data_IF_814460027538
#
_entry.id   IF_814460027538
#
_cell.length_a   1.000
_cell.length_b   1.000
_cell.length_c   1.000
_cell.angle_alpha   90.00
_cell.angle_beta   90.00
_cell.angle_gamma   90.00
#
_symmetry.space_group_name_H-M   'P 1'
#
loop_
_entity.id
_entity.type
_entity.pdbx_description
1 polymer ?
#
# COMPACT_ATOMS: atom_id res chain seq x y z
N UNK A 1 -1.21 5.33 16.83
CA UNK A 1 -0.20 4.58 17.32
C UNK A 1 1.32 4.49 17.93
N UNK A 2 1.79 4.68 18.93
CA UNK A 2 2.80 4.26 19.38
C UNK A 2 3.72 3.18 19.35
N UNK A 3 4.14 2.19 18.22
CA UNK A 3 5.06 1.63 17.65
C UNK A 3 6.25 1.95 17.54
N UNK A 4 7.24 1.47 18.33
CA UNK A 4 8.91 1.27 17.97
C UNK A 4 8.99 0.88 16.79
N UNK A 5 9.72 1.87 16.50
CA UNK A 5 10.17 1.39 14.83
C UNK A 5 11.55 2.33 14.65
N UNK A 6 11.98 2.11 13.69
CA UNK A 6 13.43 2.81 12.57
C UNK A 6 13.39 2.54 11.33
N UNK A 7 13.89 4.00 10.90
CA UNK A 7 14.18 3.56 9.63
C UNK A 7 15.21 3.21 9.22
N UNK A 8 15.32 2.07 7.98
CA UNK A 8 16.88 1.36 7.50
C UNK A 8 16.36 1.29 6.18
N UNK A 9 17.88 1.10 5.89
CA UNK A 9 17.85 1.16 4.30
C UNK A 9 18.10 -0.54 3.82
N UNK A 10 17.69 -1.50 4.28
CA UNK A 10 17.73 -2.76 3.79
C UNK A 10 17.36 -3.44 2.90
N UNK A 11 17.86 -3.30 1.30
CA UNK A 11 17.07 -3.64 -0.04
C UNK A 11 15.77 -3.47 0.16
N UNK A 12 14.51 -4.39 0.45
CA UNK A 12 13.28 -4.50 0.60
C UNK A 12 12.78 -4.08 1.47
N UNK A 13 13.65 -3.77 2.39
CA UNK A 13 12.70 -3.14 4.14
C UNK A 13 13.15 -1.90 3.82
N UNK A 14 12.32 -0.99 4.40
CA UNK A 14 12.24 0.68 4.76
C UNK A 14 12.34 1.10 5.87
N UNK A 15 11.45 -0.07 6.45
CA UNK A 15 11.03 0.24 8.32
C UNK A 15 11.37 -1.07 9.33
N UNK A 16 11.74 -0.67 9.91
CA UNK A 16 11.65 -2.24 11.02
C UNK A 16 10.75 -1.68 12.12
N UNK A 17 9.81 -2.15 12.43
CA UNK A 17 8.67 -2.30 13.83
C UNK A 17 8.76 -3.49 14.42
N UNK A 18 8.93 -3.25 15.94
CA UNK A 18 8.66 -3.92 16.96
C UNK A 18 6.96 -4.15 17.89
N UNK A 19 6.97 -5.68 17.18
CA UNK A 19 5.35 -6.21 17.99
C UNK A 19 5.95 -7.22 19.17
N UNK A 20 5.89 -6.82 20.36
CA UNK A 20 6.69 -7.10 20.99
C UNK A 20 7.65 -7.64 21.33
N UNK A 21 8.63 -8.35 21.13
CA UNK A 21 9.85 -8.50 20.77
C UNK A 21 10.52 -9.21 19.70
N UNK A 22 9.03 -9.58 18.82
CA UNK A 22 9.47 -9.87 17.11
C UNK A 22 9.79 -8.42 16.15
N UNK A 23 10.96 -8.38 15.40
CA UNK A 23 11.32 -7.80 14.42
C UNK A 23 10.34 -7.70 13.20
N UNK A 24 9.45 -6.90 12.57
CA UNK A 24 8.30 -7.07 11.68
C UNK A 24 8.89 -5.80 10.48
N UNK A 25 9.32 -6.67 9.47
CA UNK A 25 10.41 -5.81 8.31
C UNK A 25 8.96 -5.00 7.35
N UNK A 26 8.92 -3.52 7.22
CA UNK A 26 8.06 -2.89 6.37
C UNK A 26 8.84 -2.25 5.13
N UNK A 27 7.75 -2.64 3.81
CA UNK A 27 8.51 -2.31 2.64
C UNK A 27 7.71 -1.09 2.65
N UNK A 28 7.77 0.41 1.78
CA UNK A 28 7.25 1.47 1.59
C UNK A 28 6.79 1.91 0.44
N UNK A 29 5.74 1.85 0.03
CA UNK A 29 5.51 2.20 -1.22
C UNK A 29 4.77 3.65 -1.32
N UNK A 30 4.81 4.86 -2.30
CA UNK A 30 4.09 5.94 -2.11
C UNK A 30 3.25 5.75 -3.39
N UNK A 31 2.10 6.34 -3.88
CA UNK A 31 1.38 7.25 -4.81
C UNK A 31 0.63 8.27 -4.80
N UNK A 32 0.28 9.30 -5.50
CA UNK A 32 -0.94 9.71 -6.05
C UNK A 32 -1.85 9.46 -6.26
N UNK A 33 -3.22 10.15 -6.27
CA UNK A 33 -4.21 10.71 -6.83
C UNK A 33 -4.08 9.96 -8.37
N UNK A 34 -4.55 8.75 -8.80
CA UNK A 34 -4.98 8.72 -10.45
C UNK A 34 -6.48 8.91 -10.78
N UNK A 35 -7.44 10.10 -11.14
CA UNK A 35 -8.40 9.95 -11.11
C UNK A 35 -8.85 9.09 -12.77
N UNK A 36 -9.58 8.00 -12.45
CA UNK A 36 -9.73 7.68 -13.98
C UNK A 36 -11.71 7.67 -14.10
N UNK A 37 -11.69 7.74 -15.30
CA UNK A 37 -13.24 8.11 -15.64
C UNK A 37 -13.32 9.18 -17.35
N UNK A 38 -14.06 8.88 -18.26
CA UNK A 38 -14.20 8.83 -19.57
C UNK A 38 -13.75 10.17 -19.75
N UNK A 39 -12.89 10.06 -20.62
CA UNK A 39 -12.70 11.26 -21.81
C UNK A 39 -14.73 11.23 -22.50
N UNK A 40 -15.09 12.39 -22.49
CA UNK A 40 -16.56 11.78 -23.37
C UNK A 40 -16.38 11.89 -24.41
N UNK A 41 -16.74 10.29 -24.56
CA UNK A 41 -16.90 9.71 -26.14
C UNK A 41 -17.72 11.05 -27.09
N UNK A 42 -17.41 11.17 -28.41
CA UNK A 42 -17.98 12.37 -28.58
C UNK A 42 -19.25 11.97 -29.09
N UNK A 43 -19.89 11.23 -28.92
CA UNK A 43 -21.35 10.70 -29.28
C UNK A 43 -22.23 10.70 -28.22
N UNK A 44 -21.81 11.47 -27.05
CA UNK A 44 -23.03 11.32 -26.18
C UNK A 44 -23.45 9.93 -25.20
N UNK A 45 -22.36 9.34 -25.29
CA UNK A 45 -22.68 7.60 -24.18
C UNK A 45 -22.29 8.56 -22.98
N UNK A 46 -23.29 7.70 -21.86
CA UNK A 46 -23.34 7.93 -20.42
C UNK A 46 -22.38 7.94 -19.73
N UNK A 47 -21.74 9.34 -19.02
CA UNK A 47 -20.65 9.56 -18.06
C UNK A 47 -20.85 8.94 -16.99
N UNK A 48 -19.27 7.87 -16.91
CA UNK A 48 -19.01 7.20 -16.03
C UNK A 48 -18.11 8.40 -14.80
N UNK A 49 -18.79 8.03 -13.41
CA UNK A 49 -18.52 8.96 -12.79
C UNK A 49 -16.40 8.89 -12.39
N UNK A 50 -16.15 10.11 -12.22
CA UNK A 50 -14.56 10.00 -12.20
C UNK A 50 -14.12 9.50 -10.73
N UNK A 51 -13.13 8.43 -10.92
CA UNK A 51 -13.03 7.69 -10.04
C UNK A 51 -11.46 7.95 -9.44
N UNK A 52 -11.64 8.14 -8.03
CA UNK A 52 -10.03 8.71 -7.73
C UNK A 52 -9.61 7.61 -7.09
N UNK A 53 -8.02 6.72 -7.56
CA UNK A 53 -7.45 5.49 -7.37
C UNK A 53 -6.15 5.72 -6.91
N UNK A 54 -6.01 5.03 -5.69
CA UNK A 54 -4.14 5.10 -5.61
C UNK A 54 -3.86 3.66 -6.49
N UNK A 55 -2.38 4.15 -7.17
CA UNK A 55 -1.56 2.79 -7.81
C UNK A 55 -0.69 2.40 -7.42
N UNK A 56 -0.18 1.46 -6.34
CA UNK A 56 0.73 1.42 -5.77
C UNK A 56 1.38 0.84 -6.66
N UNK A 57 3.44 0.83 -6.91
CA UNK A 57 4.04 -0.30 -7.47
C UNK A 57 4.26 -1.36 -6.28
N UNK A 58 4.02 -2.86 -6.12
CA UNK A 58 4.06 -3.37 -5.07
C UNK A 58 5.08 -4.50 -5.31
N UNK A 59 6.00 -3.90 -6.35
CA UNK A 59 6.97 -4.76 -6.77
C UNK A 59 8.16 -4.23 -6.58
N UNK A 60 9.54 -4.98 -7.01
CA UNK A 60 10.88 -4.95 -7.06
C UNK A 60 11.42 -4.71 -8.35
N UNK A 61 12.69 -4.24 -8.77
CA UNK A 61 12.97 -3.99 -10.32
C UNK A 61 12.38 -2.79 -10.66
N UNK A 62 13.36 -2.48 -11.45
CA UNK A 62 13.27 -0.96 -12.33
C UNK A 62 12.86 -1.62 -13.60
N UNK A 63 13.71 -2.02 -14.66
CA UNK A 63 13.38 -2.84 -15.82
C UNK A 63 12.55 -3.78 -15.84
N UNK A 64 12.55 -4.87 -15.47
CA UNK A 64 11.86 -6.08 -14.73
C UNK A 64 11.08 -6.25 -13.49
N UNK A 65 9.78 -5.84 -13.18
CA UNK A 65 9.21 -5.80 -12.20
C UNK A 65 8.75 -7.44 -11.73
N UNK A 66 9.43 -7.84 -10.90
CA UNK A 66 9.02 -9.01 -9.84
C UNK A 66 8.54 -8.58 -8.61
N UNK A 67 7.05 -9.16 -8.46
CA UNK A 67 6.73 -9.37 -7.46
C UNK A 67 7.06 -9.70 -6.23
N UNK A 68 7.06 -8.65 -4.93
CA UNK A 68 7.54 -8.91 -3.65
C UNK A 68 6.92 -10.25 -3.03
N UNK A 69 7.84 -10.83 -2.36
CA UNK A 69 7.22 -12.15 -1.32
C UNK A 69 7.89 -11.51 -0.01
N UNK A 70 7.03 -12.33 0.99
CA UNK A 70 7.41 -13.15 2.23
C UNK A 70 9.19 -12.90 2.43
N UNK A 71 9.37 -13.21 1.26
CA UNK A 71 11.05 -13.29 1.78
C UNK A 71 11.59 -11.75 1.87
N UNK A 72 10.81 -10.63 0.74
CA UNK A 72 11.53 -9.57 0.76
C UNK A 72 11.08 -8.11 2.06
N UNK A 73 9.64 -8.58 2.48
CA UNK A 73 9.03 -8.18 3.83
C UNK A 73 7.68 -8.97 4.13
N UNK A 74 7.80 -8.15 5.37
CA UNK A 74 6.36 -8.96 6.02
C UNK A 74 5.27 -7.96 5.86
N UNK A 75 5.00 -6.79 6.05
CA UNK A 75 4.01 -5.93 5.61
C UNK A 75 4.67 -4.83 4.37
N UNK A 76 3.14 -4.66 3.91
CA UNK A 76 3.87 -3.23 2.63
C UNK A 76 2.96 -1.87 3.68
N UNK A 77 3.47 -1.26 3.27
CA UNK A 77 2.81 -0.08 3.79
C UNK A 77 2.69 1.02 2.70
N UNK A 78 1.07 1.17 2.30
CA UNK A 78 1.23 1.95 1.46
C UNK A 78 0.45 2.99 1.51
N UNK A 79 1.09 4.48 1.18
CA UNK A 79 0.92 5.60 1.41
C UNK A 79 0.07 6.42 0.19
N UNK A 80 -1.12 7.12 0.83
CA UNK A 80 -1.24 7.73 -0.21
C UNK A 80 -1.10 9.23 -0.01
N UNK A 81 -0.72 9.82 -0.67
CA UNK A 81 0.44 11.10 -0.62
C UNK A 81 -1.09 12.14 -0.51
N UNK A 82 -2.12 12.26 -1.09
CA UNK A 82 -2.58 13.40 -1.37
C UNK A 82 -3.42 13.68 -0.01
N UNK A 83 -3.75 12.26 0.79
CA UNK A 83 -4.71 12.40 1.70
C UNK A 83 -3.58 11.81 3.56
N UNK A 84 -2.32 11.89 2.97
CA UNK A 84 -1.12 11.66 3.71
C UNK A 84 -1.82 10.13 5.12
N UNK A 85 -2.36 9.44 4.31
CA UNK A 85 -2.76 8.36 5.10
C UNK A 85 -2.36 6.55 4.60
N UNK A 86 -2.31 5.88 5.11
CA UNK A 86 -1.08 4.81 5.53
C UNK A 86 -2.31 3.70 5.16
N UNK A 87 -2.43 2.53 4.20
CA UNK A 87 -2.64 1.22 4.04
C UNK A 87 -1.96 0.31 4.51
N UNK A 88 -2.09 0.08 5.86
CA UNK A 88 -0.71 -1.86 5.80
C UNK A 88 -1.41 -2.76 5.72
N UNK A 89 -1.08 -3.92 4.79
CA UNK A 89 -0.86 -4.92 4.00
C UNK A 89 0.02 -6.25 4.40
N UNK A 90 -0.54 -7.05 4.93
CA UNK A 90 0.23 -8.37 5.09
C UNK A 90 0.76 -8.84 3.76
N UNK A 91 2.07 -9.34 3.44
CA UNK A 91 2.95 -9.63 2.20
C UNK A 91 2.08 -10.47 1.27
N UNK A 92 1.51 -11.65 2.17
CA UNK A 92 0.68 -12.87 2.01
C UNK A 92 -0.55 -12.77 1.24
N UNK A 93 -0.76 -11.22 1.52
CA UNK A 93 -1.91 -10.93 0.67
C UNK A 93 -1.90 -10.07 -0.84
N UNK A 94 -0.70 -10.22 -1.33
CA UNK A 94 -0.25 -9.58 -2.39
C UNK A 94 0.87 -10.03 -2.99
N UNK A 95 1.83 -11.38 -2.25
CA UNK A 95 3.05 -11.83 -3.26
C UNK A 95 2.86 -11.64 -4.52
N UNK A 96 2.02 -12.09 -5.22
CA UNK A 96 1.60 -12.16 -6.89
C UNK A 96 1.22 -11.09 -7.67
N UNK A 97 1.56 -9.76 -7.01
CA UNK A 97 0.41 -8.97 -7.63
C UNK A 97 1.57 -7.69 -7.66
N UNK A 98 1.81 -6.98 -9.01
CA UNK A 98 2.85 -5.96 -9.29
C UNK A 98 2.58 -4.32 -9.23
N UNK A 99 0.75 -4.59 -8.97
CA UNK A 99 0.47 -3.28 -8.98
C UNK A 99 -0.86 -3.65 -7.85
N UNK A 100 -0.80 -2.91 -6.97
CA UNK A 100 -2.15 -2.45 -6.03
C UNK A 100 -2.79 -1.37 -6.61
N UNK A 101 -4.52 -1.39 -7.33
CA UNK A 101 -5.18 -0.50 -6.84
C UNK A 101 -5.91 0.12 -5.27
N UNK A 102 -5.73 0.82 -5.34
CA UNK A 102 -7.15 1.12 -3.89
C UNK A 102 -7.68 2.47 -3.97
N UNK A 103 -8.90 2.41 -3.72
CA UNK A 103 -9.97 3.69 -3.83
C UNK A 103 -9.34 4.86 -3.10
N UNK A 104 -9.26 6.33 -3.10
CA UNK A 104 -9.00 6.99 -2.64
C UNK A 104 -9.82 7.19 -1.22
N UNK A 105 -11.23 7.05 -1.72
CA UNK A 105 -11.91 7.06 -0.52
C UNK A 105 -11.54 5.82 0.25
N UNK A 106 -11.12 5.04 0.36
CA UNK A 106 -10.55 4.52 2.08
C UNK A 106 -9.72 5.43 2.71
N UNK A 107 -8.79 6.04 2.08
CA UNK A 107 -7.50 7.22 2.81
C UNK A 107 -8.60 8.08 3.62
N UNK A 108 -9.51 8.43 3.46
CA UNK A 108 -10.37 9.36 4.46
C UNK A 108 -11.53 8.70 5.98
N UNK A 109 -10.97 7.66 5.59
CA UNK A 109 -11.01 6.97 7.21
C UNK A 109 -10.03 6.68 7.87
N UNK A 110 -10.10 7.77 9.04
CA UNK A 110 -8.98 8.35 10.05
C UNK A 110 -8.41 7.02 11.29
N UNK A 111 -9.37 5.72 11.08
CA UNK A 111 -8.48 4.65 11.90
C UNK A 111 -8.09 3.47 10.69
N UNK A 112 -7.81 4.07 9.11
CA UNK A 112 -7.49 3.07 8.53
C UNK A 112 -6.07 2.70 8.48
N UNK A 113 -5.38 3.23 8.96
CA UNK A 113 -4.01 3.01 9.77
C UNK A 113 -4.12 1.61 10.68
N UNK A 114 -4.78 2.42 11.88
CA UNK A 114 -4.95 1.79 13.38
C UNK A 114 -5.40 0.37 12.93
N UNK A 115 -6.39 0.29 12.18
CA UNK A 115 -7.29 -1.49 11.83
C UNK A 115 -6.16 -1.83 10.82
N UNK A 116 -5.94 -1.43 9.76
CA UNK A 116 -4.96 -2.15 8.61
C UNK A 116 -3.71 -3.01 9.12
N UNK A 117 -3.19 -1.73 10.42
CA UNK A 117 -1.93 -2.46 11.20
C UNK A 117 -2.24 -3.56 11.96
N UNK A 118 -3.40 -3.48 12.44
CA UNK A 118 -3.78 -4.75 13.29
C UNK A 118 -3.96 -6.07 12.84
N UNK A 119 -4.73 -5.17 11.64
CA UNK A 119 -5.11 -7.14 10.66
C UNK A 119 -3.81 -7.50 10.31
N UNK A 120 -2.84 -6.51 9.84
CA UNK A 120 -1.60 -6.84 9.04
C UNK A 120 -1.06 -7.82 9.87
N UNK A 121 -0.60 -7.29 11.49
CA UNK A 121 0.17 -8.27 12.45
C UNK A 121 -0.36 -9.70 12.71
N UNK A 122 -1.93 -9.59 13.06
CA UNK A 122 -2.57 -10.85 13.25
C UNK A 122 -2.25 -12.21 12.08
N UNK A 123 -2.35 -11.46 10.96
CA UNK A 123 -1.64 -12.33 9.80
C UNK A 123 -0.27 -12.78 10.18
N UNK A 124 0.95 -12.23 10.80
CA UNK A 124 1.91 -12.71 10.89
C UNK A 124 2.55 -13.74 11.84
N UNK A 125 1.22 -13.96 12.98
CA UNK A 125 1.27 -14.43 13.98
C UNK A 125 0.04 -15.45 14.65
#
# INVERSE_FOLDING_TARGET
>A
MNVPCEVVQLGTTDIIAMVGIKPVRIQVKTSRTVYEGARAKKDGGKKYPIRATYHFSVAKGSKTKVALTEADCDILALVGLDHEGVLFLPMSGVRHQKTKRVPAADYLDSELAACSWNKAVRKLY
#
